data_IF_001743427741
#
_entry.id   IF_001743427741
#
_cell.length_a   1.000
_cell.length_b   1.000
_cell.length_c   1.000
_cell.angle_alpha   90.00
_cell.angle_beta   90.00
_cell.angle_gamma   90.00
#
_symmetry.space_group_name_H-M   'P 1'
#
loop_
_entity.id
_entity.type
_entity.pdbx_description
1 polymer ?
#
# COMPACT_ATOMS: atom_id res chain seq x y z
N UNK A 1 21.14 -2.94 -15.06
CA UNK A 1 19.93 -2.81 -14.75
C UNK A 1 19.14 -4.04 -13.94
N UNK A 2 18.90 -2.25 -12.69
CA UNK A 2 18.31 -3.15 -11.28
C UNK A 2 16.52 -3.51 -11.40
N UNK A 3 16.47 -4.75 -11.70
CA UNK A 3 14.90 -5.15 -11.09
C UNK A 3 14.20 -4.81 -10.19
N UNK A 4 13.85 -3.25 -10.42
CA UNK A 4 12.84 -2.93 -9.02
C UNK A 4 11.53 -4.14 -8.93
N UNK A 5 11.33 -5.04 -8.04
CA UNK A 5 10.26 -6.41 -7.37
C UNK A 5 9.68 -4.74 -6.99
N UNK A 6 8.14 -4.31 -7.89
CA UNK A 6 7.11 -3.46 -7.11
C UNK A 6 6.08 -5.00 -7.04
N UNK A 7 5.64 -4.23 -5.66
CA UNK A 7 5.02 -5.17 -4.92
C UNK A 7 3.48 -4.80 -5.55
N UNK A 8 2.80 -5.31 -6.52
CA UNK A 8 1.54 -6.00 -6.84
C UNK A 8 0.40 -6.24 -5.64
N UNK A 9 0.89 -6.84 -4.95
CA UNK A 9 -0.43 -7.58 -4.04
C UNK A 9 -0.53 -6.98 -2.67
N UNK A 10 -1.13 -6.80 -1.80
CA UNK A 10 -1.21 -6.67 -0.02
C UNK A 10 -1.30 -7.87 0.66
N UNK A 11 -0.49 -7.79 1.44
CA UNK A 11 -0.25 -9.00 2.93
C UNK A 11 -1.62 -9.34 3.38
N UNK A 12 -1.76 -10.41 4.21
CA UNK A 12 -3.03 -10.75 4.99
C UNK A 12 -3.11 -9.75 6.05
N UNK A 13 -2.44 -8.74 6.56
CA UNK A 13 -3.08 -7.85 7.70
C UNK A 13 -3.19 -6.17 7.08
N UNK A 14 -3.38 -6.43 5.64
CA UNK A 14 -3.84 -5.17 5.08
C UNK A 14 -5.31 -5.43 6.34
N UNK A 15 -5.24 -3.49 6.55
CA UNK A 15 -6.06 -3.35 7.46
C UNK A 15 -6.73 -1.72 7.05
N UNK A 16 -7.75 -1.11 7.32
CA UNK A 16 -7.93 0.11 7.45
C UNK A 16 -6.97 1.66 7.44
N UNK A 17 -6.24 0.87 9.32
CA UNK A 17 -5.01 2.31 8.89
C UNK A 17 -3.95 2.26 8.38
N UNK A 18 -4.17 1.01 7.43
CA UNK A 18 -2.76 0.74 6.39
C UNK A 18 -3.42 1.59 5.00
N UNK A 19 -5.11 1.38 4.92
CA UNK A 19 -5.20 2.31 3.88
C UNK A 19 -5.48 3.80 4.34
N UNK A 20 -5.84 4.08 4.98
CA UNK A 20 -5.69 5.07 5.34
C UNK A 20 -4.56 6.01 5.37
N UNK A 21 -3.10 5.30 6.26
CA UNK A 21 -2.09 6.04 5.52
C UNK A 21 -1.39 6.01 4.33
N UNK A 22 -2.01 5.38 3.27
CA UNK A 22 -1.53 5.26 1.68
C UNK A 22 -2.19 6.65 1.29
N UNK A 23 -3.73 6.87 2.12
CA UNK A 23 -4.14 8.09 1.39
C UNK A 23 -3.40 9.61 1.83
N UNK A 24 -3.40 9.42 3.16
CA UNK A 24 -2.42 10.78 3.90
C UNK A 24 -0.99 11.31 3.32
N UNK A 25 -0.61 10.10 2.87
CA UNK A 25 0.75 9.86 1.92
C UNK A 25 0.31 10.54 0.41
N UNK A 26 -0.71 10.14 -0.30
CA UNK A 26 -1.14 10.83 -0.86
C UNK A 26 -1.80 12.64 -1.30
N UNK A 27 -2.34 12.17 -0.33
CA UNK A 27 -2.65 14.16 0.36
C UNK A 27 -1.54 15.04 0.37
N UNK A 28 -0.22 14.74 1.24
CA UNK A 28 0.27 15.51 1.38
C UNK A 28 2.01 14.85 0.31
N UNK A 29 1.59 14.76 -0.47
CA UNK A 29 2.33 14.18 -1.35
C UNK A 29 3.96 13.88 -1.09
N UNK A 30 3.47 12.38 -0.05
CA UNK A 30 4.94 11.65 0.37
C UNK A 30 5.23 10.81 -0.28
N UNK A 31 6.25 10.34 -0.23
CA UNK A 31 6.43 8.65 -0.36
C UNK A 31 6.36 8.05 0.76
N UNK A 32 6.95 6.98 1.13
CA UNK A 32 7.29 5.92 2.21
C UNK A 32 8.69 6.46 2.52
N UNK A 33 9.66 7.52 2.27
CA UNK A 33 10.76 7.65 2.49
C UNK A 33 10.57 8.99 3.72
N UNK A 34 9.33 9.89 2.97
CA UNK A 34 9.26 10.56 3.73
C UNK A 34 8.06 10.39 4.98
N UNK A 35 7.24 9.29 4.92
CA UNK A 35 6.72 8.98 6.06
C UNK A 35 7.76 8.18 7.00
N UNK A 36 8.51 6.91 6.70
CA UNK A 36 9.56 7.14 7.27
C UNK A 36 10.48 8.03 8.21
N UNK A 37 10.61 9.12 7.63
CA UNK A 37 11.14 10.67 8.36
C UNK A 37 10.36 10.97 9.38
N UNK A 38 8.84 11.16 9.05
CA UNK A 38 8.32 11.62 9.78
C UNK A 38 7.95 11.39 11.06
N UNK A 39 8.12 9.53 10.91
CA UNK A 39 7.73 8.87 12.20
C UNK A 39 9.03 8.74 13.33
N UNK A 40 10.39 9.11 12.52
CA UNK A 40 11.54 8.61 13.10
C UNK A 40 11.88 7.00 13.17
N UNK A 41 11.44 6.07 11.85
CA UNK A 41 11.27 5.29 11.63
C UNK A 41 11.74 4.39 10.60
N UNK A 42 12.66 3.27 10.60
CA UNK A 42 12.89 2.86 9.18
C UNK A 42 12.08 2.55 8.05
N UNK A 43 12.58 2.62 6.50
CA UNK A 43 11.79 2.84 5.65
C UNK A 43 10.71 1.31 5.30
N UNK A 44 11.44 0.42 5.79
CA UNK A 44 11.19 -1.34 5.95
C UNK A 44 10.13 -1.54 6.29
N UNK A 45 10.11 -0.50 8.05
CA UNK A 45 8.96 -0.53 8.53
C UNK A 45 7.44 -0.35 7.95
N UNK A 46 7.53 0.88 7.43
CA UNK A 46 6.79 1.32 6.90
C UNK A 46 6.59 1.09 5.79
N UNK A 47 7.06 0.59 4.83
CA UNK A 47 6.67 -1.20 3.71
C UNK A 47 5.87 -1.79 4.31
N UNK A 48 6.28 -2.60 5.38
CA UNK A 48 6.03 -3.58 6.12
C UNK A 48 4.15 -3.14 6.93
N UNK A 49 4.02 -2.19 7.03
CA UNK A 49 2.80 -1.44 7.33
C UNK A 49 2.01 -1.27 6.21
N UNK A 50 2.31 -0.90 4.91
CA UNK A 50 1.50 -0.03 4.11
C UNK A 50 1.02 -1.35 3.10
N UNK A 51 1.86 -1.98 3.55
CA UNK A 51 1.48 -3.17 2.39
C UNK A 51 0.96 -4.42 3.02
N UNK A 52 0.61 -4.20 4.59
CA UNK A 52 -0.34 -5.44 5.16
C UNK A 52 1.08 -6.88 5.57
N UNK A 53 1.77 -6.31 5.83
CA UNK A 53 2.79 -7.43 5.92
C UNK A 53 2.33 -7.59 7.86
N UNK A 54 2.12 -6.38 8.71
CA UNK A 54 2.33 -6.65 10.02
C UNK A 54 1.35 -5.22 10.34
N UNK A 55 0.66 -5.69 11.18
CA UNK A 55 0.24 -3.94 12.31
C UNK A 55 1.27 -3.79 12.77
N UNK A 56 0.88 -2.09 13.22
CA UNK A 56 1.70 -1.17 13.98
C UNK A 56 1.38 -2.05 15.80
N UNK A 57 2.58 -2.12 16.76
CA UNK A 57 2.48 -2.14 17.83
C UNK A 57 1.54 -0.26 18.21
N UNK A 58 1.38 -0.54 19.83
CA UNK A 58 0.73 0.37 20.17
C UNK A 58 1.01 1.91 20.17
N UNK A 59 2.27 1.54 20.58
CA UNK A 59 3.41 3.12 20.80
C UNK A 59 3.76 3.43 19.42
N UNK A 60 3.86 2.80 18.09
CA UNK A 60 4.06 3.02 16.83
C UNK A 60 2.28 3.77 15.92
N UNK A 61 1.54 2.89 16.76
CA UNK A 61 -0.07 3.85 16.32
C UNK A 61 -0.36 4.77 17.10
N UNK A 62 0.18 5.17 18.12
CA UNK A 62 -0.04 6.71 18.63
C UNK A 62 0.86 7.34 18.12
N UNK A 63 2.21 6.88 17.29
CA UNK A 63 2.71 8.19 16.94
C UNK A 63 1.73 8.34 15.58
N UNK A 64 1.61 7.27 14.47
CA UNK A 64 0.85 7.64 13.43
C UNK A 64 -0.30 8.39 13.76
N UNK A 65 -1.09 8.35 15.06
CA UNK A 65 -2.20 8.88 14.87
C UNK A 65 -1.85 10.83 15.33
N UNK A 66 -1.05 10.63 16.30
CA UNK A 66 -0.09 12.56 16.51
C UNK A 66 -0.02 13.15 15.12
N UNK A 67 0.79 12.56 14.19
CA UNK A 67 1.22 13.10 13.17
C UNK A 67 0.30 12.75 11.37
N UNK A 68 -0.56 12.02 11.84
CA UNK A 68 -1.25 11.64 10.54
C UNK A 68 -2.83 11.46 11.17
N UNK A 69 -2.95 11.11 12.17
CA UNK A 69 -4.58 11.73 12.60
C UNK A 69 -5.42 9.98 12.47
N UNK A 70 -4.70 9.14 12.38
CA UNK A 70 -5.17 7.65 11.91
C UNK A 70 -5.16 7.01 13.37
N UNK A 71 -6.48 6.41 14.03
CA UNK A 71 -6.62 6.20 15.66
C UNK A 71 -6.28 4.43 15.07
N UNK A 72 -5.46 3.70 16.75
CA UNK A 72 -4.97 2.99 16.85
C UNK A 72 -5.87 1.61 16.51
N UNK A 73 -7.23 2.27 16.78
CA UNK A 73 -8.64 0.75 16.24
C UNK A 73 -8.52 0.67 14.94
N UNK A 74 -8.15 1.40 13.85
CA UNK A 74 -8.22 1.22 12.69
C UNK A 74 -7.31 0.21 12.15
N UNK A 75 -6.26 0.28 12.82
CA UNK A 75 -5.60 -0.81 12.05
C UNK A 75 -5.73 -2.05 12.76
N UNK A 76 -6.83 -2.40 13.30
CA UNK A 76 -7.03 -3.94 13.82
C UNK A 76 -8.72 -4.07 13.08
N UNK A 77 -9.01 -3.26 12.01
CA UNK A 77 -10.72 -2.89 11.22
C UNK A 77 -10.06 -3.55 9.65
N UNK A 78 -10.67 -4.37 9.21
CA UNK A 78 -10.26 -4.62 7.67
C UNK A 78 -10.73 -3.58 7.02
N UNK A 79 -9.87 -3.67 6.01
CA UNK A 79 -10.16 -2.05 4.94
C UNK A 79 -11.22 -1.96 4.21
N UNK A 80 -11.57 -1.45 4.29
CA UNK A 80 -13.18 -1.21 3.72
C UNK A 80 -13.29 -1.05 2.34
N UNK A 81 -12.74 -0.35 1.86
CA UNK A 81 -12.37 -0.30 0.21
C UNK A 81 -11.26 -0.90 -0.40
N UNK A 82 -11.56 -1.81 -1.34
CA UNK A 82 -10.68 -2.36 -2.02
C UNK A 82 -9.36 -1.30 -2.47
N UNK A 83 -7.85 -1.41 -1.85
CA UNK A 83 -7.44 -0.87 -2.29
C UNK A 83 -6.27 -1.52 -3.57
N UNK A 84 -6.11 -0.64 -4.37
CA UNK A 84 -5.11 -1.09 -5.58
C UNK A 84 -3.90 -0.13 -5.50
N UNK A 85 -3.01 -0.95 -5.38
CA UNK A 85 -1.33 -0.36 -4.88
C UNK A 85 -0.91 -0.07 -5.67
N UNK A 86 0.01 1.16 -6.17
CA UNK A 86 0.32 2.28 -6.82
C UNK A 86 0.85 0.95 -7.83
N UNK A 87 1.76 0.34 -7.84
CA UNK A 87 2.55 -0.75 -8.79
C UNK A 87 1.23 -1.45 -9.79
N UNK A 88 0.63 -2.04 -9.07
CA UNK A 88 -0.46 -2.79 -9.35
C UNK A 88 -1.44 -1.79 -10.84
N UNK A 89 -1.84 -0.22 -10.66
CA UNK A 89 -1.87 0.62 -11.52
C UNK A 89 -0.93 0.98 -12.59
N UNK A 90 0.44 0.51 -12.63
CA UNK A 90 1.50 0.72 -13.86
C UNK A 90 1.64 -0.47 -14.73
N UNK A 91 1.24 -1.75 -14.15
CA UNK A 91 0.94 -3.09 -15.05
C UNK A 91 0.56 -2.36 -16.38
N UNK A 92 0.77 -2.87 -17.61
CA UNK A 92 0.18 -2.61 -18.88
C UNK A 92 -0.92 -3.94 -19.16
N UNK A 93 -1.80 -3.16 -19.31
CA UNK A 93 -3.14 -3.78 -19.70
C UNK A 93 -2.76 -5.24 -20.77
N UNK A 94 -2.57 -6.22 -20.42
CA UNK A 94 -2.20 -7.26 -21.37
C UNK A 94 -3.14 -6.84 -22.56
N UNK A 95 -2.73 -6.55 -23.96
CA UNK A 95 -3.48 -6.56 -25.24
C UNK A 95 -4.30 -7.70 -24.80
N UNK A 96 -5.68 -7.31 -25.11
CA UNK A 96 -6.87 -8.21 -25.47
C UNK A 96 -6.22 -9.20 -26.46
N UNK A 97 -6.97 -10.34 -25.88
CA UNK A 97 -6.35 -11.46 -27.06
C UNK A 97 -6.87 -11.19 -28.29
N UNK A 98 -6.52 -10.48 -29.12
CA UNK A 98 -6.88 -10.62 -30.77
C UNK A 98 -7.47 -12.00 -31.09
N UNK A 99 -8.82 -11.73 -31.29
CA UNK A 99 -9.82 -12.60 -31.88
C UNK A 99 -8.77 -13.18 -32.99
N UNK A 100 -8.60 -14.70 -32.91
CA UNK A 100 -7.53 -14.99 -34.01
C UNK A 100 -8.62 -15.55 -35.22
N UNK A 101 -8.76 -15.20 -36.34
CA UNK A 101 -9.74 -14.80 -37.50
C UNK A 101 -9.95 -16.66 -37.93
N UNK A 102 -10.79 -17.30 -37.55
CA UNK A 102 -11.36 -18.47 -37.72
C UNK A 102 -10.04 -19.28 -39.14
N UNK A 103 -9.68 -20.23 -38.63
CA UNK A 103 -9.10 -20.75 -39.72
C UNK A 103 -9.91 -21.26 -40.84
N UNK A 104 -9.79 -20.58 -42.10
CA UNK A 104 -10.69 -21.88 -42.80
C UNK A 104 -10.08 -22.83 -43.45
N UNK A 105 -10.63 -24.00 -43.24
CA UNK A 105 -9.89 -25.31 -43.84
C UNK A 105 -10.36 -25.27 -45.52
#
# INVERSE_FOLDING_TARGET
MRWQHTRQKVGPNFSEGARLLWIAMRIQGMNQCGVARALGRHRGVINRLLYGERRPGLDLALDIQDTFGIRPVDWSRDATQEFVTPAAKMAPVAPAPESQPPRVA
#
